data_IF_513867379179
#
_entry.id   IF_513867379179
#
_cell.length_a   1.000
_cell.length_b   1.000
_cell.length_c   1.000
_cell.angle_alpha   90.00
_cell.angle_beta   90.00
_cell.angle_gamma   90.00
#
_symmetry.space_group_name_H-M   'P 1'
#
loop_
_entity.id
_entity.type
_entity.pdbx_description
1 polymer ?
#
# COMPACT_ATOMS: atom_id res chain seq x y z
N UNK A 1 -4.81 15.01 -42.72
CA UNK A 1 -4.96 14.31 -41.67
C UNK A 1 -3.69 13.42 -41.42
N UNK A 2 -2.76 14.13 -41.83
CA UNK A 2 -1.44 13.33 -41.43
C UNK A 2 0.12 14.14 -40.80
N UNK A 3 -0.25 15.55 -40.22
CA UNK A 3 0.49 16.44 -39.66
C UNK A 3 0.83 16.86 -38.44
N UNK A 4 -0.51 15.57 -37.52
CA UNK A 4 -0.31 15.90 -36.24
C UNK A 4 0.40 14.78 -35.54
N UNK A 5 0.79 13.63 -35.85
CA UNK A 5 1.68 12.57 -35.40
C UNK A 5 2.86 12.27 -34.99
N UNK A 6 3.50 13.35 -35.57
CA UNK A 6 5.47 13.98 -35.62
C UNK A 6 5.57 14.49 -34.56
N UNK A 7 4.52 15.28 -33.97
CA UNK A 7 5.17 16.36 -32.92
C UNK A 7 5.16 15.82 -31.67
N UNK A 8 4.60 14.89 -30.83
CA UNK A 8 4.87 14.27 -29.81
C UNK A 8 5.95 13.29 -29.89
N UNK A 9 6.42 12.47 -31.23
CA UNK A 9 7.73 11.58 -30.90
C UNK A 9 9.29 12.61 -30.99
N UNK A 10 9.00 14.13 -31.31
CA UNK A 10 10.48 15.05 -31.41
C UNK A 10 10.71 15.33 -29.91
N UNK A 11 9.66 15.51 -28.79
CA UNK A 11 9.40 16.17 -27.41
C UNK A 11 10.02 15.10 -26.42
N UNK A 12 9.81 13.98 -26.94
CA UNK A 12 10.61 12.86 -26.20
C UNK A 12 12.22 12.37 -26.17
N UNK A 13 12.55 13.37 -26.95
CA UNK A 13 14.15 12.55 -27.53
C UNK A 13 14.79 14.06 -27.54
N UNK A 14 14.07 14.74 -26.96
CA UNK A 14 15.26 15.90 -26.50
C UNK A 14 15.80 16.47 -24.96
N UNK A 15 14.97 15.64 -23.94
CA UNK A 15 15.10 15.18 -22.75
C UNK A 15 16.33 14.01 -22.33
N UNK A 16 17.40 13.44 -23.12
CA UNK A 16 18.61 12.22 -22.97
C UNK A 16 19.21 13.12 -23.20
N UNK A 17 19.65 13.76 -24.07
CA UNK A 17 21.09 14.66 -24.25
C UNK A 17 21.31 15.87 -23.90
N UNK A 18 21.38 16.06 -22.39
CA UNK A 18 22.29 17.17 -21.27
C UNK A 18 22.89 16.55 -20.48
N UNK A 19 24.50 15.56 -20.47
CA UNK A 19 25.26 15.00 -19.72
C UNK A 19 25.51 16.40 -18.99
N UNK A 20 25.29 17.20 -18.31
CA UNK A 20 25.99 18.02 -17.76
C UNK A 20 26.79 17.19 -16.53
N UNK A 21 28.33 17.55 -16.85
CA UNK A 21 28.89 16.89 -15.69
C UNK A 21 28.78 17.90 -14.23
N UNK A 22 28.20 16.78 -13.14
CA UNK A 22 28.26 17.23 -12.00
C UNK A 22 29.41 17.52 -11.44
N UNK A 23 29.94 18.35 -10.71
CA UNK A 23 31.27 18.07 -9.72
C UNK A 23 31.42 16.79 -9.29
N UNK A 24 32.19 16.35 -9.10
CA UNK A 24 32.64 14.74 -8.21
C UNK A 24 33.03 15.63 -7.08
N UNK A 25 31.92 15.20 -6.02
CA UNK A 25 32.24 15.78 -4.62
C UNK A 25 33.08 14.27 -4.00
N UNK A 26 33.70 15.15 -3.49
CA UNK A 26 34.96 13.82 -3.06
C UNK A 26 34.00 13.27 -1.62
N UNK A 27 34.36 11.73 -1.75
CA UNK A 27 33.93 11.05 -0.63
C UNK A 27 34.10 11.47 0.76
N UNK A 28 33.68 12.77 1.30
CA UNK A 28 33.56 13.25 2.82
C UNK A 28 32.55 11.73 3.27
N UNK A 29 33.37 11.04 4.21
CA UNK A 29 32.51 10.23 5.31
C UNK A 29 31.36 10.92 5.90
N UNK A 30 30.00 10.49 5.05
CA UNK A 30 29.17 11.65 6.01
C UNK A 30 28.97 11.12 7.35
N UNK A 31 29.26 11.97 8.00
CA UNK A 31 28.58 11.59 9.54
C UNK A 31 27.75 12.10 9.72
N UNK A 32 26.71 10.74 10.07
CA UNK A 32 25.11 11.11 10.29
C UNK A 32 25.34 11.72 11.63
N UNK A 33 24.96 12.71 12.09
CA UNK A 33 24.47 13.32 13.63
C UNK A 33 23.05 12.86 13.52
N UNK A 34 23.10 11.61 14.34
CA UNK A 34 21.63 10.99 14.63
C UNK A 34 21.38 11.95 16.01
N UNK A 35 21.41 12.78 15.76
CA UNK A 35 20.80 13.70 17.46
C UNK A 35 19.49 14.04 16.98
N UNK A 36 18.34 13.56 17.37
CA UNK A 36 16.60 13.79 17.26
C UNK A 36 16.54 15.75 17.46
N UNK A 37 17.63 16.07 18.34
CA UNK A 37 17.83 17.30 18.65
C UNK A 37 17.60 18.76 18.00
N UNK A 38 18.26 18.55 16.78
CA UNK A 38 18.58 18.81 15.32
C UNK A 38 17.56 19.29 14.58
N UNK A 39 16.41 18.60 15.04
CA UNK A 39 14.82 18.26 13.62
C UNK A 39 14.11 19.84 13.92
N UNK A 40 13.45 20.53 12.90
CA UNK A 40 13.01 21.43 13.41
C UNK A 40 11.33 21.22 13.32
N UNK A 41 11.31 21.00 14.78
CA UNK A 41 10.23 20.44 15.47
C UNK A 41 8.66 21.34 14.83
N UNK A 42 8.58 22.10 14.22
CA UNK A 42 7.80 23.28 13.76
C UNK A 42 6.97 22.96 12.62
N UNK A 43 7.75 22.05 11.47
CA UNK A 43 7.62 21.54 10.74
C UNK A 43 6.19 20.67 10.25
N UNK A 44 5.76 21.16 9.45
CA UNK A 44 4.25 19.86 9.09
C UNK A 44 4.66 18.31 8.48
N UNK A 45 5.67 17.69 9.11
CA UNK A 45 5.64 16.24 8.62
C UNK A 45 4.90 15.39 7.36
N UNK A 46 3.10 15.81 8.05
CA UNK A 46 2.56 15.04 7.81
C UNK A 46 1.84 15.19 6.19
N UNK A 47 1.57 16.45 5.90
CA UNK A 47 1.31 16.84 4.56
C UNK A 47 2.41 15.87 3.82
N UNK A 48 3.80 16.45 3.60
CA UNK A 48 5.14 15.97 2.93
C UNK A 48 4.88 14.60 3.22
N UNK A 49 4.74 13.37 4.22
CA UNK A 49 4.41 12.34 4.38
C UNK A 49 3.84 12.24 2.94
N UNK A 50 2.29 12.19 3.68
CA UNK A 50 1.34 11.85 2.84
C UNK A 50 1.19 11.97 0.89
N UNK A 51 2.22 13.21 0.47
CA UNK A 51 2.44 13.49 -1.03
C UNK A 51 3.44 11.90 -1.29
N UNK A 52 4.65 12.11 -0.17
CA UNK A 52 5.50 10.74 -0.31
C UNK A 52 4.77 9.40 -0.75
N UNK A 53 4.02 9.00 0.13
CA UNK A 53 3.65 7.64 0.49
C UNK A 53 2.67 7.68 -0.69
N UNK A 54 1.70 8.62 -0.79
CA UNK A 54 0.81 7.81 -1.94
C UNK A 54 1.21 8.32 -3.26
N UNK A 55 2.28 9.14 -3.59
CA UNK A 55 2.89 8.43 -5.29
C UNK A 55 3.28 7.48 -4.92
N UNK A 56 4.19 6.91 -4.21
CA UNK A 56 4.39 5.51 -4.20
C UNK A 56 3.66 4.68 -4.43
N UNK A 57 2.49 4.56 -3.64
CA UNK A 57 1.19 3.40 -3.44
C UNK A 57 0.91 3.49 -4.86
N UNK A 58 0.40 4.73 -5.38
CA UNK A 58 -0.54 4.53 -6.81
C UNK A 58 0.44 4.23 -7.80
N UNK A 59 1.99 4.24 -7.60
CA UNK A 59 2.65 4.18 -8.72
C UNK A 59 3.41 2.60 -8.40
N UNK A 60 3.44 2.13 -7.65
CA UNK A 60 3.14 0.79 -7.40
C UNK A 60 1.75 0.06 -7.89
N UNK A 61 0.48 0.62 -7.60
CA UNK A 61 -1.10 -0.34 -7.34
C UNK A 61 -1.13 -0.31 -8.89
N UNK A 62 -0.91 0.04 -9.96
CA UNK A 62 -1.15 -0.59 -11.03
C UNK A 62 -0.70 -1.43 -12.02
N UNK A 63 0.56 -1.94 -11.65
CA UNK A 63 1.55 -2.74 -12.02
C UNK A 63 1.15 -3.72 -11.25
N UNK A 64 0.66 -3.99 -9.22
CA UNK A 64 0.43 -5.39 -8.93
C UNK A 64 -1.20 -5.38 -9.40
N UNK A 65 -1.97 -4.52 -9.69
CA UNK A 65 -3.30 -4.73 -10.29
C UNK A 65 -4.00 -5.42 -11.60
N UNK A 66 -2.48 -5.15 -12.60
CA UNK A 66 -2.63 -5.88 -13.86
C UNK A 66 -1.94 -6.88 -13.76
N UNK A 67 -0.67 -7.68 -12.75
CA UNK A 67 -0.28 -8.56 -13.16
C UNK A 67 -1.51 -9.51 -12.07
N UNK A 68 -1.81 -9.31 -11.44
CA UNK A 68 -2.98 -10.09 -10.24
C UNK A 68 -4.65 -9.83 -11.26
N UNK A 69 -4.72 -9.71 -12.39
CA UNK A 69 -5.89 -9.11 -12.47
C UNK A 69 -6.97 -8.59 -12.27
N UNK A 70 -6.69 -7.60 -11.08
CA UNK A 70 -7.51 -6.90 -10.53
C UNK A 70 -8.23 -7.30 -9.48
N UNK A 71 -7.71 -8.50 -9.10
CA UNK A 71 -8.43 -9.08 -8.02
C UNK A 71 -7.42 -9.10 -6.66
N UNK A 72 -6.99 -8.02 -5.72
CA UNK A 72 -5.67 -8.41 -5.00
C UNK A 72 -6.26 -7.86 -3.72
N UNK A 73 -5.00 -7.79 -2.82
CA UNK A 73 -4.34 -6.85 -1.78
C UNK A 73 -3.39 -7.30 -1.82
N UNK A 74 -2.53 -5.95 -1.46
CA UNK A 74 -0.92 -5.35 -1.01
C UNK A 74 -0.94 -4.22 0.01
N UNK A 75 0.17 -4.43 0.74
CA UNK A 75 0.78 -3.34 1.42
C UNK A 75 1.73 -2.44 0.58
N UNK A 76 1.09 -1.49 0.76
CA UNK A 76 2.52 -0.24 -0.38
C UNK A 76 3.53 0.39 0.59
N UNK A 77 2.67 0.90 1.80
CA UNK A 77 3.92 1.37 2.88
C UNK A 77 4.77 0.03 3.44
N UNK A 78 4.44 -1.17 3.19
CA UNK A 78 5.68 -2.21 3.78
C UNK A 78 6.35 -1.98 2.56
N UNK A 79 6.21 -1.91 1.29
CA UNK A 79 7.52 -2.12 0.81
C UNK A 79 8.00 -0.68 0.59
N UNK A 80 7.43 0.14 0.80
CA UNK A 80 8.01 1.45 0.90
C UNK A 80 8.82 1.71 2.12
N UNK A 81 8.79 1.00 3.09
CA UNK A 81 9.60 0.96 4.45
C UNK A 81 10.68 0.44 4.17
N UNK A 82 10.69 -0.87 3.26
CA UNK A 82 11.59 -2.42 2.62
C UNK A 82 12.51 -1.84 2.26
N UNK A 83 12.12 -1.16 0.85
CA UNK A 83 12.88 0.11 0.02
C UNK A 83 13.55 1.24 0.70
N UNK A 84 12.87 2.25 1.37
CA UNK A 84 13.88 3.13 2.09
C UNK A 84 14.67 2.70 2.99
N UNK A 85 14.83 0.94 3.66
CA UNK A 85 15.89 0.46 4.60
C UNK A 85 16.86 0.24 3.43
N UNK A 86 16.62 -0.33 2.28
CA UNK A 86 17.75 -0.63 1.11
C UNK A 86 18.09 0.62 0.66
N UNK A 87 17.43 1.52 0.36
CA UNK A 87 18.32 3.04 0.33
C UNK A 87 19.04 3.59 1.30
N UNK A 88 18.76 3.41 2.59
CA UNK A 88 19.69 3.79 3.36
C UNK A 88 21.27 2.99 2.99
N UNK A 89 21.32 1.88 2.68
CA UNK A 89 22.84 0.95 2.75
C UNK A 89 23.17 0.85 1.50
N UNK A 90 22.58 1.76 0.11
CA UNK A 90 22.91 1.91 -1.26
C UNK A 90 24.10 2.67 -1.53
N UNK A 91 24.43 2.27 -2.99
CA UNK A 91 25.67 3.28 -3.19
C UNK A 91 25.09 4.77 -3.43
N UNK A 92 25.06 5.55 -3.51
CA UNK A 92 25.33 6.72 -3.69
C UNK A 92 24.06 6.92 -4.87
N UNK A 93 24.30 6.71 -6.18
CA UNK A 93 23.49 6.62 -6.93
C UNK A 93 22.45 5.83 -6.89
N UNK A 94 22.36 5.08 -6.45
CA UNK A 94 21.24 3.64 -6.57
C UNK A 94 20.81 4.42 -5.30
N UNK A 95 21.22 5.00 -4.05
CA UNK A 95 20.46 5.66 -3.22
C UNK A 95 20.02 6.91 -3.47
N UNK A 96 20.40 8.04 -4.56
CA UNK A 96 19.55 8.90 -4.96
C UNK A 96 18.14 8.50 -5.82
N UNK A 97 18.04 7.35 -6.58
CA UNK A 97 17.18 6.54 -7.27
C UNK A 97 16.09 6.15 -6.53
N UNK A 98 16.46 5.31 -5.03
CA UNK A 98 15.51 4.96 -4.48
C UNK A 98 14.92 6.67 -3.67
N UNK A 99 15.68 7.22 -3.10
CA UNK A 99 14.59 8.33 -2.77
C UNK A 99 13.62 9.83 -3.46
N UNK A 100 14.32 9.20 -4.67
CA UNK A 100 13.32 9.52 -5.84
C UNK A 100 12.19 9.32 -5.74
N UNK A 101 11.98 7.62 -6.15
CA UNK A 101 11.09 6.80 -6.52
C UNK A 101 10.09 6.84 -5.06
N UNK A 102 11.09 7.24 -3.76
CA UNK A 102 9.96 7.28 -2.06
C UNK A 102 9.51 8.66 -1.85
N UNK A 103 9.77 9.32 -2.75
CA UNK A 103 10.13 10.53 -2.50
C UNK A 103 10.67 11.31 -1.33
N UNK A 104 12.00 10.71 -0.89
CA UNK A 104 12.67 11.23 0.42
C UNK A 104 13.92 11.99 0.41
N UNK A 105 13.51 13.15 0.79
CA UNK A 105 14.73 14.16 1.06
C UNK A 105 15.93 13.77 0.84
N UNK A 106 16.91 13.97 0.03
CA UNK A 106 17.72 12.94 -0.19
C UNK A 106 18.93 13.84 0.99
N UNK A 107 18.99 15.21 1.35
CA UNK A 107 19.94 15.88 1.58
C UNK A 107 18.75 16.15 3.57
N UNK A 108 18.43 15.96 4.29
CA UNK A 108 17.45 15.69 5.28
C UNK A 108 16.92 14.47 6.14
N UNK A 109 18.26 14.42 6.17
CA UNK A 109 17.99 13.49 7.70
C UNK A 109 16.39 12.85 8.47
N UNK A 110 16.87 13.94 9.04
CA UNK A 110 15.73 14.73 10.22
C UNK A 110 14.06 14.06 9.53
N UNK A 111 13.92 14.82 8.26
CA UNK A 111 12.35 14.63 7.70
C UNK A 111 12.14 13.30 7.29
N UNK A 112 13.43 12.28 6.67
CA UNK A 112 13.78 11.34 6.46
C UNK A 112 13.02 10.58 7.47
N UNK A 113 13.82 10.47 8.18
CA UNK A 113 13.98 9.80 9.85
C UNK A 113 12.18 10.04 10.38
N UNK A 114 11.39 10.70 10.38
CA UNK A 114 10.34 11.31 10.94
C UNK A 114 9.57 10.96 9.87
N UNK A 115 9.45 11.01 8.15
CA UNK A 115 8.53 9.73 7.86
C UNK A 115 8.65 8.27 8.45
N UNK A 116 10.08 7.84 8.59
CA UNK A 116 9.82 6.39 8.96
C UNK A 116 9.30 5.93 9.94
N UNK A 117 9.26 7.24 10.93
CA UNK A 117 8.59 7.01 12.27
C UNK A 117 7.32 7.18 12.58
N UNK A 118 6.69 7.95 11.04
CA UNK A 118 5.22 8.02 11.20
C UNK A 118 4.59 6.69 10.58
N UNK A 119 5.72 5.97 9.46
CA UNK A 119 4.96 5.20 8.33
C UNK A 119 4.80 3.57 9.49
N UNK A 120 6.14 3.64 10.43
CA UNK A 120 6.05 2.41 11.43
C UNK A 120 5.14 2.55 12.38
N UNK A 121 4.88 4.00 12.93
CA UNK A 121 3.70 4.08 13.83
C UNK A 121 2.56 3.59 13.21
N UNK A 122 2.44 3.58 12.20
CA UNK A 122 0.76 3.96 11.97
C UNK A 122 0.33 2.27 11.01
N UNK A 123 1.17 1.58 10.69
CA UNK A 123 0.89 -0.44 10.80
C UNK A 123 1.18 -1.51 11.77
N UNK A 124 0.19 -0.84 13.46
CA UNK A 124 0.54 -1.55 14.36
C UNK A 124 -0.99 -2.04 14.28
N UNK A 125 -1.09 -2.90 15.65
CA UNK A 125 -1.94 -3.48 16.18
C UNK A 125 -2.64 -2.41 16.98
N UNK A 126 -4.37 -2.17 17.42
CA UNK A 126 -4.73 -1.58 17.73
C UNK A 126 -5.95 -2.11 18.76
N UNK A 127 -7.08 -1.30 19.53
CA UNK A 127 -7.92 -2.07 20.15
C UNK A 127 -8.91 -2.68 19.68
N UNK A 128 -8.70 -3.97 19.36
CA UNK A 128 -9.76 -4.82 18.73
C UNK A 128 -9.40 -4.98 17.19
N UNK A 129 -7.94 -4.44 16.66
CA UNK A 129 -7.35 -4.18 15.36
C UNK A 129 -6.52 -5.42 15.14
N UNK A 130 -6.44 -6.44 14.73
CA UNK A 130 -4.81 -6.82 14.74
C UNK A 130 -4.68 -7.01 13.26
N UNK A 131 -3.15 -6.23 13.34
CA UNK A 131 -2.22 -6.14 11.90
C UNK A 131 -0.86 -7.22 12.66
N UNK A 132 -0.47 -7.45 11.85
CA UNK A 132 0.72 -8.17 12.16
C UNK A 132 1.49 -8.10 10.41
N UNK A 133 2.62 -7.63 11.10
CA UNK A 133 3.76 -7.29 10.03
C UNK A 133 4.66 -7.47 10.55
N UNK A 134 5.81 -8.16 9.49
CA UNK A 134 6.89 -8.88 9.44
C UNK A 134 7.76 -8.56 8.06
N UNK A 135 8.55 -7.57 8.10
CA UNK A 135 9.37 -6.83 7.11
C UNK A 135 11.02 -7.60 7.13
N UNK A 136 11.06 -8.47 6.41
CA UNK A 136 12.49 -9.41 7.04
C UNK A 136 13.41 -9.01 5.59
N UNK A 137 14.53 -9.08 5.96
CA UNK A 137 15.62 -8.96 4.91
C UNK A 137 16.55 -10.40 5.44
N UNK A 138 16.15 -11.53 4.81
CA UNK A 138 16.80 -12.78 4.80
C UNK A 138 18.67 -12.44 4.46
N UNK A 139 19.55 -13.11 4.87
CA UNK A 139 20.92 -13.02 4.74
C UNK A 139 21.49 -13.99 4.70
N UNK A 140 22.37 -14.49 3.91
CA UNK A 140 23.09 -15.72 4.00
C UNK A 140 23.82 -15.48 5.43
N UNK A 141 24.31 -16.90 5.71
CA UNK A 141 24.72 -17.09 7.24
C UNK A 141 26.50 -16.82 6.97
N UNK A 142 27.22 -15.69 8.19
CA UNK A 142 28.29 -15.97 7.95
C UNK A 142 28.48 -13.89 6.98
N UNK A 143 27.44 -13.77 6.93
CA UNK A 143 27.87 -11.91 6.34
C UNK A 143 27.44 -10.94 7.56
N UNK A 144 28.38 -10.04 7.37
CA UNK A 144 28.98 -9.02 8.47
C UNK A 144 27.65 -7.63 7.81
N UNK A 145 26.80 -7.69 8.78
CA UNK A 145 26.40 -6.34 8.67
C UNK A 145 26.70 -4.60 8.85
N UNK A 146 26.83 -3.27 8.12
CA UNK A 146 27.48 -2.62 8.50
C UNK A 146 26.72 -1.82 9.58
N UNK A 147 27.51 -1.73 10.52
CA UNK A 147 26.76 -0.95 11.74
C UNK A 147 25.97 0.31 11.97
N UNK A 148 26.59 0.95 11.06
CA UNK A 148 25.26 2.44 10.50
C UNK A 148 24.15 1.81 10.35
N UNK A 149 24.30 1.39 9.18
CA UNK A 149 23.20 0.95 8.62
C UNK A 149 22.02 0.02 9.21
N UNK A 150 22.62 -0.94 10.14
CA UNK A 150 21.79 -1.37 11.09
C UNK A 150 21.11 -0.84 12.18
N UNK A 151 22.04 -0.18 12.50
CA UNK A 151 21.78 1.29 13.49
C UNK A 151 20.71 1.73 13.26
N UNK A 152 20.57 2.36 11.61
CA UNK A 152 19.18 3.33 10.84
C UNK A 152 18.24 2.90 10.85
N UNK A 153 18.43 1.40 10.74
CA UNK A 153 17.32 0.39 10.20
C UNK A 153 16.41 -0.25 11.41
N UNK A 154 16.84 -0.67 12.62
CA UNK A 154 16.58 -1.04 14.36
C UNK A 154 15.95 0.12 14.47
N UNK A 155 16.59 1.37 15.09
CA UNK A 155 16.19 2.61 16.04
C UNK A 155 14.77 3.28 14.60
N UNK A 156 14.63 2.99 13.67
CA UNK A 156 13.45 3.04 12.61
C UNK A 156 12.28 2.13 12.48
N UNK A 157 12.66 1.18 13.13
CA UNK A 157 11.69 -0.19 12.55
C UNK A 157 11.19 -0.54 11.65
N UNK A 158 12.45 -0.64 10.08
CA UNK A 158 11.47 -0.63 8.66
C UNK A 158 12.12 -1.91 8.44
N UNK A 159 12.82 -3.03 9.01
CA UNK A 159 12.64 -4.11 8.35
C UNK A 159 13.63 -4.92 9.59
N UNK A 160 13.52 -6.24 9.91
CA UNK A 160 14.58 -7.40 10.77
C UNK A 160 15.74 -7.82 10.19
N UNK A 161 16.33 -8.45 10.82
CA UNK A 161 17.30 -8.84 9.56
C UNK A 161 17.16 -10.16 10.30
N UNK A 162 17.68 -11.50 8.87
CA UNK A 162 17.62 -12.63 9.86
C UNK A 162 18.82 -13.61 8.56
N UNK A 163 19.11 -14.31 9.66
CA UNK A 163 19.94 -15.02 8.92
C UNK A 163 19.63 -16.58 8.60
N UNK A 164 20.15 -16.66 7.39
CA UNK A 164 19.82 -18.60 6.79
C UNK A 164 21.15 -19.16 5.99
N UNK A 165 21.03 -20.77 5.65
CA UNK A 165 21.93 -21.09 4.68
C UNK A 165 21.85 -21.02 3.06
N UNK A 166 21.59 -19.64 2.87
CA UNK A 166 21.12 -19.34 1.73
C UNK A 166 22.01 -20.38 0.66
N UNK A 167 23.34 -20.13 1.13
CA UNK A 167 24.60 -20.40 -0.27
C UNK A 167 24.69 -22.37 -0.16
N UNK A 168 24.28 -22.64 1.43
CA UNK A 168 24.64 -23.96 1.69
C UNK A 168 23.61 -24.63 1.49
N UNK A 169 22.28 -24.39 1.95
CA UNK A 169 21.11 -25.34 1.91
C UNK A 169 20.20 -24.76 1.33
N UNK A 170 20.06 -24.90 0.33
CA UNK A 170 18.61 -23.99 -0.35
C UNK A 170 17.24 -24.55 0.08
N UNK A 171 17.90 -26.25 0.74
CA UNK A 171 16.17 -26.70 1.40
C UNK A 171 15.66 -26.00 2.41
N UNK A 172 17.10 -26.04 3.67
CA UNK A 172 16.49 -25.48 4.41
C UNK A 172 16.14 -24.07 4.49
N UNK A 173 16.86 -23.23 3.81
CA UNK A 173 16.50 -21.83 3.41
C UNK A 173 15.06 -21.96 2.79
N UNK A 174 14.83 -22.65 1.54
CA UNK A 174 13.45 -22.68 1.56
C UNK A 174 12.32 -22.70 2.65
N UNK A 175 12.27 -23.91 3.44
CA UNK A 175 11.30 -24.13 4.75
C UNK A 175 11.84 -22.72 6.03
N UNK A 176 12.54 -22.28 5.87
CA UNK A 176 12.53 -20.87 6.67
C UNK A 176 11.93 -20.16 5.64
N UNK A 177 11.81 -19.66 4.75
CA UNK A 177 10.85 -18.75 3.90
C UNK A 177 9.63 -18.79 3.99
N UNK A 178 9.31 -20.55 3.69
CA UNK A 178 7.65 -21.29 3.96
C UNK A 178 7.27 -20.53 5.64
N UNK A 179 8.22 -20.73 6.49
CA UNK A 179 7.88 -20.39 7.84
C UNK A 179 6.95 -19.43 7.84
N UNK A 180 8.16 -18.21 7.32
CA UNK A 180 8.12 -16.94 7.64
C UNK A 180 6.68 -16.21 6.45
N UNK A 181 6.72 -16.82 5.54
CA UNK A 181 5.31 -16.14 4.56
C UNK A 181 4.03 -16.99 4.96
N UNK A 182 4.54 -18.27 5.80
CA UNK A 182 3.05 -18.88 5.82
C UNK A 182 2.17 -19.35 4.56
N UNK A 183 3.27 -19.41 3.36
CA UNK A 183 2.82 -19.50 2.01
C UNK A 183 3.37 -20.89 1.60
N UNK A 184 2.33 -21.70 -0.22
CA UNK A 184 2.90 -21.85 -0.74
C UNK A 184 3.90 -21.18 -1.60
N UNK A 185 4.83 -21.02 -1.27
CA UNK A 185 6.13 -20.59 -2.45
C UNK A 185 5.37 -20.64 -4.51
N UNK A 186 6.00 -19.88 -4.74
CA UNK A 186 6.13 -20.22 -6.09
C UNK A 186 7.55 -20.61 -6.66
N UNK A 187 8.50 -21.07 -7.45
CA UNK A 187 9.63 -21.42 -7.27
C UNK A 187 10.91 -19.86 -7.38
N UNK A 188 11.00 -20.33 -5.60
CA UNK A 188 12.09 -19.21 -5.44
C UNK A 188 13.52 -18.96 -5.99
N UNK A 189 14.04 -18.38 -6.65
CA UNK A 189 15.40 -17.93 -7.05
C UNK A 189 16.21 -17.71 -6.05
N UNK A 190 17.12 -18.96 -5.59
CA UNK A 190 18.15 -18.47 -4.61
C UNK A 190 19.15 -18.04 -5.18
N UNK A 191 19.57 -17.27 -6.42
CA UNK A 191 20.60 -16.78 -7.15
C UNK A 191 21.22 -15.83 -6.74
N UNK A 192 20.77 -14.89 -5.66
CA UNK A 192 21.47 -14.31 -4.66
C UNK A 192 21.92 -14.70 -3.25
N UNK A 193 22.02 -13.47 -2.46
CA UNK A 193 23.04 -13.86 -1.04
C UNK A 193 21.80 -13.82 -0.16
N UNK A 194 20.96 -12.85 -0.71
CA UNK A 194 19.57 -12.55 0.46
C UNK A 194 18.58 -12.63 -0.18
N UNK A 195 17.48 -12.19 0.63
CA UNK A 195 15.79 -12.66 -0.06
C UNK A 195 15.31 -11.26 1.05
N UNK A 196 14.57 -10.45 -0.12
CA UNK A 196 13.73 -9.78 1.00
C UNK A 196 11.99 -10.09 1.00
N UNK A 197 11.68 -10.12 2.35
CA UNK A 197 10.34 -11.19 2.51
C UNK A 197 9.24 -9.84 3.48
N UNK A 198 8.24 -9.85 2.96
CA UNK A 198 7.42 -9.10 3.99
C UNK A 198 5.89 -10.15 3.53
N UNK A 199 4.76 -9.84 5.03
CA UNK A 199 3.85 -10.36 5.34
C UNK A 199 3.14 -9.63 6.43
N UNK A 200 1.83 -9.32 5.42
CA UNK A 200 0.86 -8.29 6.12
C UNK A 200 -0.67 -9.40 6.35
N UNK A 201 -0.56 -8.97 7.52
CA UNK A 201 -2.37 -9.81 7.61
C UNK A 201 -3.25 -9.00 8.54
N UNK A 202 -4.48 -8.26 7.98
CA UNK A 202 -5.02 -7.97 8.65
C UNK A 202 -6.42 -8.44 9.11
N UNK A 203 -6.74 -8.47 10.33
CA UNK A 203 -8.73 -8.78 11.15
C UNK A 203 -8.41 -7.98 12.00
N UNK A 204 -9.67 -7.56 12.09
CA UNK A 204 -10.53 -6.28 12.81
C UNK A 204 -11.67 -6.48 12.96
N UNK A 205 -12.32 -5.25 14.09
CA UNK A 205 -14.08 -5.57 14.53
C UNK A 205 -14.06 -4.00 13.75
N UNK A 206 -15.57 -4.02 13.13
CA UNK A 206 -15.90 -2.81 12.92
C UNK A 206 -16.18 -2.42 14.58
N UNK A 207 -16.22 -1.00 14.28
CA UNK A 207 -16.92 0.25 15.40
C UNK A 207 -18.14 -0.36 15.60
N UNK A 208 -18.97 -0.12 14.37
CA UNK A 208 -20.49 -0.27 14.47
C UNK A 208 -20.39 -2.10 13.50
N UNK A 209 -21.67 -2.74 14.01
CA UNK A 209 -21.24 -4.13 13.20
C UNK A 209 -22.13 -4.26 12.13
N UNK A 210 -22.22 -5.11 11.43
CA UNK A 210 -23.29 -5.12 10.58
C UNK A 210 -24.03 -6.25 11.38
N UNK A 211 -25.54 -6.41 10.92
CA UNK A 211 -26.02 -6.94 11.87
C UNK A 211 -26.21 -8.23 11.19
N UNK A 212 -26.33 -9.64 12.00
CA UNK A 212 -26.39 -11.13 11.11
C UNK A 212 -27.54 -11.20 10.78
N UNK A 213 -28.29 -10.92 11.21
CA UNK A 213 -29.71 -11.05 10.32
C UNK A 213 -29.86 -10.60 8.83
N UNK A 214 -29.25 -10.02 8.41
CA UNK A 214 -28.99 -9.29 7.04
C UNK A 214 -27.89 -9.54 6.41
N UNK A 215 -27.79 -10.75 6.95
CA UNK A 215 -26.55 -11.48 5.90
C UNK A 215 -27.02 -12.25 4.56
N UNK A 216 -26.90 -12.17 3.79
CA UNK A 216 -27.94 -12.81 2.91
C UNK A 216 -27.61 -12.96 1.28
N UNK A 217 -27.12 -14.34 0.89
CA UNK A 217 -26.24 -14.75 -0.69
C UNK A 217 -26.92 -13.94 -1.52
N UNK A 218 -26.14 -13.12 -1.99
CA UNK A 218 -26.74 -12.32 -2.77
C UNK A 218 -25.90 -12.37 -4.72
N UNK A 219 -26.08 -12.07 -5.42
CA UNK A 219 -24.79 -12.09 -6.57
C UNK A 219 -24.36 -10.94 -6.98
N UNK A 220 -23.16 -11.29 -7.79
CA UNK A 220 -21.75 -10.49 -7.86
C UNK A 220 -22.04 -10.28 -9.40
N UNK A 221 -22.19 -9.55 -9.53
CA UNK A 221 -22.06 -9.02 -11.01
C UNK A 221 -20.91 -8.49 -11.71
N UNK A 222 -20.74 -8.72 -12.99
CA UNK A 222 -19.37 -8.23 -13.95
C UNK A 222 -20.07 -6.81 -14.06
N UNK A 223 -19.30 -5.98 -14.95
CA UNK A 223 -19.38 -4.56 -15.19
C UNK A 223 -20.66 -4.36 -15.88
N UNK A 224 -20.49 -5.50 -17.29
CA UNK A 224 -21.29 -5.44 -18.04
C UNK A 224 -23.12 -5.79 -17.40
N UNK A 225 -23.23 -6.61 -16.20
CA UNK A 225 -23.92 -7.02 -15.11
C UNK A 225 -24.39 -8.43 -15.65
N UNK A 226 -23.42 -9.15 -15.82
CA UNK A 226 -23.23 -10.87 -16.04
C UNK A 226 -23.44 -11.00 -14.72
N UNK A 227 -23.42 -12.35 -14.03
CA UNK A 227 -23.05 -13.25 -12.88
C UNK A 227 -21.87 -13.38 -13.05
N UNK A 228 -21.00 -13.11 -12.19
CA UNK A 228 -20.09 -13.63 -11.98
C UNK A 228 -19.90 -14.61 -10.68
N UNK A 229 -20.46 -14.47 -9.82
CA UNK A 229 -20.73 -15.85 -8.71
C UNK A 229 -22.08 -15.28 -7.63
N UNK A 230 -21.74 -15.77 -6.46
CA UNK A 230 -22.50 -15.16 -5.14
C UNK A 230 -21.40 -14.74 -3.72
N UNK A 231 -21.86 -14.24 -3.41
CA UNK A 231 -21.19 -13.44 -2.00
C UNK A 231 -22.21 -13.44 -0.83
N UNK A 232 -21.55 -13.65 0.24
CA UNK A 232 -22.10 -13.14 1.42
C UNK A 232 -22.08 -11.83 1.51
N UNK A 233 -23.44 -10.76 1.46
CA UNK A 233 -23.40 -9.86 1.13
C UNK A 233 -23.91 -9.33 2.77
N UNK A 234 -23.14 -8.43 3.65
CA UNK A 234 -23.53 -7.83 4.51
C UNK A 234 -24.42 -6.51 4.61
N UNK A 235 -25.48 -6.36 5.39
CA UNK A 235 -26.13 -4.97 4.83
C UNK A 235 -26.15 -4.75 6.41
N UNK A 236 -25.99 -3.21 6.62
CA UNK A 236 -26.24 -2.08 7.82
C UNK A 236 -27.49 -1.06 7.01
N UNK A 237 -28.51 -0.57 7.94
CA UNK A 237 -28.64 1.05 7.60
C UNK A 237 -28.04 1.23 8.73
N UNK A 238 -27.41 2.66 8.18
CA UNK A 238 -27.18 3.79 9.45
C UNK A 238 -26.53 5.19 8.56
N UNK A 239 -25.51 5.98 9.43
CA UNK A 239 -25.15 7.22 9.20
C UNK A 239 -23.88 6.93 8.85
N UNK A 240 -23.21 7.26 7.57
CA UNK A 240 -21.78 6.80 7.40
C UNK A 240 -21.14 8.17 6.67
N UNK A 241 -19.58 8.40 6.79
CA UNK A 241 -19.21 9.21 5.96
C UNK A 241 -18.85 8.74 4.57
N UNK A 242 -19.80 9.43 3.63
CA UNK A 242 -19.38 9.33 1.93
C UNK A 242 -19.13 10.61 1.80
N UNK A 243 -18.66 9.92 0.32
CA UNK A 243 -18.31 11.31 -0.54
C UNK A 243 -18.21 10.74 -1.87
N UNK A 244 -18.46 11.50 -2.71
CA UNK A 244 -17.92 11.67 -4.60
C UNK A 244 -17.15 12.58 -5.30
N UNK A 245 -16.48 11.13 -5.72
CA UNK A 245 -14.81 11.81 -6.18
C UNK A 245 -15.24 12.02 -8.02
N UNK A 246 -15.34 12.76 -8.44
CA UNK A 246 -15.70 12.98 -9.72
C UNK A 246 -14.98 12.99 -10.84
N UNK A 247 -13.30 13.10 -10.35
CA UNK A 247 -12.50 12.70 -10.81
C UNK A 247 -12.80 11.68 -12.67
N UNK A 248 -13.42 10.60 -11.46
CA UNK A 248 -13.47 8.94 -11.95
C UNK A 248 -14.52 8.44 -11.37
N UNK A 249 -15.70 9.66 -11.64
CA UNK A 249 -17.51 9.08 -11.01
C UNK A 249 -17.57 7.93 -10.10
N UNK A 250 -16.84 8.11 -8.94
CA UNK A 250 -16.86 7.25 -7.83
C UNK A 250 -17.28 7.85 -6.91
N UNK A 251 -18.51 6.93 -6.34
CA UNK A 251 -18.73 6.85 -4.32
C UNK A 251 -17.64 6.33 -3.91
N UNK A 252 -17.37 7.28 -2.86
CA UNK A 252 -16.84 6.74 -1.43
C UNK A 252 -17.52 6.25 -0.33
N UNK A 253 -17.10 5.50 0.44
CA UNK A 253 -17.74 5.44 2.18
C UNK A 253 -16.58 4.73 2.98
N UNK A 254 -16.64 5.77 3.87
CA UNK A 254 -15.45 5.41 4.88
C UNK A 254 -16.27 4.43 6.12
N UNK A 255 -15.46 3.77 6.98
CA UNK A 255 -16.11 3.04 7.80
C UNK A 255 -14.81 2.93 9.12
N UNK A 256 -15.54 2.82 10.28
CA UNK A 256 -14.21 2.52 11.39
C UNK A 256 -14.41 1.74 11.53
N UNK A 257 -12.89 1.41 11.94
CA UNK A 257 -12.56 0.29 12.35
C UNK A 257 -11.75 -0.03 13.92
N UNK A 258 -12.15 -0.87 14.86
CA UNK A 258 -11.63 -0.93 16.26
C UNK A 258 -12.39 0.45 16.83
N UNK A 259 -11.80 -0.23 18.72
CA UNK A 259 -12.57 0.90 19.78
C UNK A 259 -12.13 2.35 19.78
N UNK A 260 -10.95 2.18 19.10
CA UNK A 260 -10.08 3.17 19.56
C UNK A 260 -10.36 4.64 18.06
N UNK A 261 -11.16 3.77 16.78
CA UNK A 261 -11.49 4.43 15.60
C UNK A 261 -9.78 4.87 15.35
N UNK A 262 -9.16 4.00 15.52
CA UNK A 262 -7.61 4.52 14.79
C UNK A 262 -7.31 4.17 13.55
N UNK A 263 -8.47 3.26 12.50
CA UNK A 263 -8.24 2.67 11.41
C UNK A 263 -9.65 2.87 10.59
N UNK A 264 -9.27 3.15 9.44
CA UNK A 264 -10.41 3.40 8.41
C UNK A 264 -10.28 2.59 7.13
N UNK A 265 -11.19 2.28 7.26
CA UNK A 265 -12.04 0.97 6.03
C UNK A 265 -12.42 1.91 4.69
N UNK A 266 -11.73 2.17 3.66
CA UNK A 266 -12.61 3.04 2.46
C UNK A 266 -13.08 1.96 1.22
N UNK A 267 -14.28 2.14 0.76
CA UNK A 267 -14.42 1.73 0.53
C UNK A 267 -15.01 2.69 -1.38
N UNK A 268 -14.58 1.87 -2.45
CA UNK A 268 -14.95 3.06 -3.70
C UNK A 268 -15.60 2.34 -4.93
N UNK A 269 -16.99 2.69 -5.28
CA UNK A 269 -17.54 2.07 -5.94
C UNK A 269 -18.38 2.73 -7.14
N UNK A 270 -17.64 2.38 -8.56
CA UNK A 270 -17.67 3.04 -9.84
C UNK A 270 -19.03 3.55 -9.93
N UNK A 271 -19.73 4.67 -10.46
CA UNK A 271 -20.82 4.71 -10.86
C UNK A 271 -21.25 4.97 -12.82
N UNK A 272 -22.65 4.20 -12.60
CA UNK A 272 -22.58 4.34 -14.48
C UNK A 272 -21.86 3.01 -15.21
N UNK A 273 -20.72 3.00 -15.81
CA UNK A 273 -19.80 2.16 -16.04
C UNK A 273 -19.00 1.63 -14.53
N UNK A 274 -19.32 0.56 -13.88
CA UNK A 274 -18.30 -0.02 -13.06
C UNK A 274 -17.14 -0.63 -13.30
N UNK A 275 -16.51 -0.41 -14.97
CA UNK A 275 -15.33 -0.68 -14.59
C UNK A 275 -13.96 0.00 -14.15
N UNK A 276 -13.52 -0.92 -13.16
CA UNK A 276 -12.40 -0.25 -12.25
C UNK A 276 -11.04 -0.26 -13.54
N UNK A 277 -10.76 -1.07 -14.63
CA UNK A 277 -9.56 -0.66 -14.89
C UNK A 277 -8.95 0.58 -15.46
N UNK A 278 -10.26 1.29 -16.10
CA UNK A 278 -9.60 2.84 -17.08
C UNK A 278 -9.60 3.90 -15.55
N UNK A 279 -10.15 3.54 -14.27
CA UNK A 279 -10.12 4.11 -13.23
C UNK A 279 -8.72 3.95 -12.09
N UNK A 280 -8.77 2.62 -12.43
CA UNK A 280 -7.04 2.38 -12.31
C UNK A 280 -5.99 2.80 -12.53
N UNK A 281 -6.05 3.34 -14.22
CA UNK A 281 -5.33 3.95 -14.68
C UNK A 281 -4.98 5.80 -14.56
N UNK A 282 -6.43 6.22 -14.41
CA UNK A 282 -6.68 6.97 -14.12
C UNK A 282 -6.46 7.90 -12.82
N UNK A 283 -6.11 7.22 -11.33
CA UNK A 283 -6.24 7.83 -10.49
C UNK A 283 -4.36 8.67 -10.26
N UNK A 284 -4.53 9.52 -9.35
CA UNK A 284 -3.39 9.95 -8.94
C UNK A 284 -3.83 10.32 -7.66
N UNK A 285 -2.35 10.79 -7.26
CA UNK A 285 -2.53 11.51 -5.69
C UNK A 285 -3.53 12.91 -5.80
N UNK A 286 -3.58 13.86 -6.46
CA UNK A 286 -4.91 14.46 -6.68
C UNK A 286 -6.38 13.91 -6.38
N UNK A 287 -6.52 12.79 -6.67
CA UNK A 287 -7.55 11.95 -7.16
C UNK A 287 -7.66 11.45 -5.18
N UNK A 288 -6.91 11.07 -4.82
CA UNK A 288 -6.38 10.48 -3.48
C UNK A 288 -6.91 11.83 -2.20
N UNK A 289 -6.80 12.62 -2.62
CA UNK A 289 -6.93 13.68 -1.70
C UNK A 289 -8.39 14.52 -2.01
N UNK A 290 -8.80 14.57 -3.29
CA UNK A 290 -9.98 14.53 -3.85
C UNK A 290 -11.57 13.81 -2.96
N UNK A 291 -10.65 12.21 -2.64
CA UNK A 291 -11.32 11.54 -1.87
C UNK A 291 -11.75 11.54 -0.88
N UNK A 292 -10.67 12.05 0.18
CA UNK A 292 -10.45 12.52 1.80
C UNK A 292 -11.07 13.66 1.82
N UNK A 293 -10.83 14.58 1.29
CA UNK A 293 -11.63 16.04 0.80
C UNK A 293 -13.25 15.81 0.47
N UNK A 294 -13.67 15.13 -0.09
CA UNK A 294 -15.05 14.48 -0.49
C UNK A 294 -16.20 14.28 0.52
N UNK A 295 -15.28 13.58 1.70
CA UNK A 295 -15.87 12.52 2.91
C UNK A 295 -16.55 13.37 3.92
N UNK A 296 -17.85 13.43 4.02
CA UNK A 296 -18.90 14.14 4.72
C UNK A 296 -20.03 12.87 5.53
N UNK A 297 -20.50 13.49 6.65
CA UNK A 297 -21.37 12.55 7.18
C UNK A 297 -22.69 12.46 6.75
N UNK A 298 -23.13 11.66 6.28
CA UNK A 298 -24.50 11.02 5.48
C UNK A 298 -25.92 11.88 6.51
N UNK A 299 -26.57 12.90 6.12
CA UNK A 299 -27.59 13.67 6.66
C UNK A 299 -28.65 12.79 7.12
N UNK A 300 -29.08 11.48 6.22
CA UNK A 300 -29.57 10.28 6.61
C UNK A 300 -28.82 9.27 7.39
N UNK A 301 -29.61 8.02 7.32
CA UNK A 301 -29.28 6.81 7.00
C UNK A 301 -29.35 6.01 5.98
N UNK A 302 -28.03 5.67 5.82
CA UNK A 302 -27.81 4.93 3.93
C UNK A 302 -28.05 3.57 4.22
N UNK A 303 -28.35 2.83 3.42
CA UNK A 303 -28.04 1.13 3.19
C UNK A 303 -26.66 0.73 2.20
N UNK A 304 -26.19 0.39 3.48
CA UNK A 304 -24.71 -0.06 3.50
C UNK A 304 -24.90 -1.30 2.92
N UNK A 305 -23.86 -1.75 1.96
CA UNK A 305 -24.14 -3.18 1.14
C UNK A 305 -22.44 -3.73 1.07
N UNK A 306 -21.65 -4.52 1.83
CA UNK A 306 -20.11 -5.14 1.18
C UNK A 306 -20.33 -6.47 1.30
N UNK A 307 -19.82 -7.21 0.60
CA UNK A 307 -19.60 -8.93 0.68
C UNK A 307 -18.74 -8.98 1.74
N UNK A 308 -19.10 -9.80 2.58
CA UNK A 308 -18.17 -10.77 3.56
C UNK A 308 -17.49 -11.49 2.84
N UNK A 309 -15.51 -11.60 3.27
CA UNK A 309 -14.76 -12.13 1.99
C UNK A 309 -13.39 -12.41 2.69
N UNK A 310 -12.17 -13.26 2.86
CA UNK A 310 -11.15 -13.03 2.74
C UNK A 310 -10.69 -12.94 1.50
N UNK A 311 -9.44 -11.97 1.48
CA UNK A 311 -8.62 -11.51 0.35
C UNK A 311 -6.96 -12.25 0.58
N UNK A 312 -6.70 -12.70 0.25
CA UNK A 312 -4.61 -13.17 0.14
C UNK A 312 -4.12 -12.98 -1.21
N UNK A 313 -2.98 -12.73 -1.21
CA UNK A 313 -2.25 -12.05 -2.90
C UNK A 313 -0.87 -12.49 -1.76
N UNK A 314 -0.04 -13.17 -3.38
CA UNK A 314 1.24 -13.04 -2.70
C UNK A 314 2.12 -12.57 -4.32
N UNK A 315 2.39 -11.72 -4.10
CA UNK A 315 2.65 -10.30 -4.63
C UNK A 315 4.32 -10.70 -4.96
N UNK A 316 4.69 -10.69 -6.43
CA UNK A 316 6.05 -10.69 -7.04
C UNK A 316 6.39 -9.32 -6.57
N UNK A 317 7.36 -8.84 -5.64
CA UNK A 317 7.64 -7.76 -5.55
C UNK A 317 9.19 -6.70 -6.73
N UNK A 318 9.74 -7.77 -6.46
CA UNK A 318 10.74 -7.65 -7.51
C UNK A 318 10.29 -6.90 -9.01
N UNK A 319 9.18 -8.12 -9.62
CA UNK A 319 8.62 -8.15 -10.73
C UNK A 319 8.04 -6.66 -10.84
N UNK A 320 7.42 -6.12 -10.18
CA UNK A 320 6.56 -5.02 -9.92
C UNK A 320 8.15 -3.57 -9.84
N UNK A 321 8.42 -3.67 -9.41
CA UNK A 321 9.80 -3.06 -8.80
C UNK A 321 10.70 -2.65 -10.59
N UNK A 322 11.06 -3.75 -10.87
CA UNK A 322 11.79 -3.94 -12.60
C UNK A 322 10.41 -3.74 -13.26
N UNK A 323 9.41 -3.56 -13.64
CA UNK A 323 8.35 -2.96 -14.54
C UNK A 323 8.26 -1.00 -14.11
N UNK A 324 8.58 -0.89 -13.09
CA UNK A 324 8.77 0.78 -12.79
C UNK A 324 9.78 1.51 -12.65
N UNK A 325 10.84 0.14 -13.17
CA UNK A 325 12.62 0.96 -13.58
C UNK A 325 13.43 0.70 -12.55
N UNK A 326 13.35 -0.42 -11.69
CA UNK A 326 14.27 -0.64 -9.96
C UNK A 326 14.96 -1.97 -10.59
N UNK A 327 15.51 -2.18 -11.41
CA UNK A 327 16.74 -3.02 -11.41
C UNK A 327 18.31 -3.56 -10.84
N UNK A 328 18.24 -2.22 -10.58
CA UNK A 328 19.49 -2.29 -9.86
C UNK A 328 20.48 -3.11 -8.59
N UNK A 329 19.57 -3.26 -8.08
CA UNK A 329 19.60 -3.77 -6.60
C UNK A 329 19.09 -5.44 -6.86
N UNK A 330 18.65 -6.01 -7.67
CA UNK A 330 18.34 -7.34 -8.11
C UNK A 330 19.69 -8.03 -9.12
N UNK A 331 20.66 -6.76 -9.65
CA UNK A 331 21.19 -7.48 -10.70
C UNK A 331 22.72 -6.63 -10.12
N UNK A 332 22.75 -6.23 -10.16
CA UNK A 332 23.95 -5.36 -9.59
C UNK A 332 24.55 -5.36 -7.45
N UNK A 333 25.39 -6.40 -7.03
CA UNK A 333 25.47 -6.51 -5.98
C UNK A 333 26.02 -5.21 -5.25
N UNK A 334 27.07 -4.22 -6.14
CA UNK A 334 27.73 -3.35 -6.27
C UNK A 334 26.76 -2.19 -5.26
N UNK A 335 25.61 -2.19 -5.56
CA UNK A 335 24.75 -1.17 -5.19
C UNK A 335 24.26 -1.10 -3.67
N UNK A 336 24.39 -1.98 -3.16
CA UNK A 336 23.68 -2.37 -1.89
C UNK A 336 25.06 -2.77 -1.01
N UNK A 337 26.28 -1.94 -1.07
CA UNK A 337 27.92 -2.26 -0.67
C UNK A 337 27.70 -1.81 0.51
N UNK A 338 26.97 -0.82 1.35
CA UNK A 338 26.93 -0.19 2.50
C UNK A 338 25.78 -0.92 3.55
N UNK A 339 25.35 -2.16 3.16
CA UNK A 339 24.49 -2.76 4.21
C UNK A 339 25.21 -3.71 4.79
N UNK A 340 26.08 -4.78 3.60
CA UNK A 340 26.94 -5.58 4.51
C UNK A 340 27.81 -5.95 3.57
N UNK A 341 29.29 -6.99 4.56
CA UNK A 341 30.32 -7.64 4.03
C UNK A 341 29.98 -9.10 3.71
N UNK A 342 30.31 -9.48 2.66
CA UNK A 342 30.02 -9.16 1.18
C UNK A 342 28.36 -8.65 1.09
N UNK A 343 27.90 -7.59 0.01
CA UNK A 343 27.09 -6.84 0.12
C UNK A 343 25.67 -7.90 -0.09
N UNK A 344 24.81 -7.12 0.42
CA UNK A 344 23.50 -8.32 0.50
C UNK A 344 23.16 -7.73 -1.03
N UNK A 345 22.74 -9.45 -1.84
CA UNK A 345 22.04 -8.96 -3.06
C UNK A 345 21.19 -9.47 -3.41
N UNK A 346 19.89 -9.27 -3.24
CA UNK A 346 18.54 -9.87 -3.13
C UNK A 346 18.17 -10.42 -4.25
N UNK A 347 17.83 -11.69 -4.38
CA UNK A 347 17.16 -12.64 -5.17
C UNK A 347 15.69 -12.33 -5.57
N UNK A 348 15.20 -11.99 -4.88
CA UNK A 348 13.91 -12.08 -4.58
C UNK A 348 13.13 -11.17 -3.41
N UNK A 349 11.99 -10.90 -4.09
CA UNK A 349 11.29 -9.83 -3.02
C UNK A 349 9.72 -10.26 -3.48
N UNK A 350 9.39 -10.50 -2.03
CA UNK A 350 7.77 -10.73 -2.56
C UNK A 350 7.43 -10.85 -1.02
N UNK A 351 6.44 -9.98 -1.39
CA UNK A 351 4.92 -9.96 -0.18
C UNK A 351 3.28 -11.01 -0.48
N UNK A 352 3.09 -11.12 0.86
CA UNK A 352 2.24 -11.75 1.21
C UNK A 352 1.28 -11.16 2.08
N UNK A 353 0.38 -10.34 1.29
CA UNK A 353 -1.05 -10.13 2.36
C UNK A 353 -2.34 -10.70 2.40
N UNK A 354 -3.30 -10.12 3.61
CA UNK A 354 -4.31 -11.62 3.58
C UNK A 354 -5.15 -10.01 4.50
N UNK A 355 -6.60 -10.02 3.86
CA UNK A 355 -7.67 -9.34 4.52
C UNK A 355 -8.60 -9.26 4.83
N UNK A 356 -9.05 -9.56 6.11
CA UNK A 356 -10.38 -10.40 6.09
C UNK A 356 -11.70 -9.25 6.49
N UNK A 357 -13.02 -9.30 5.86
CA UNK A 357 -13.66 -8.94 6.01
C UNK A 357 -14.85 -9.34 6.57
N UNK A 358 -15.59 -9.29 7.84
CA UNK A 358 -16.20 -10.27 8.66
C UNK A 358 -17.75 -8.74 8.79
N UNK A 359 -18.47 -9.49 9.28
CA UNK A 359 -19.76 -8.78 10.01
C UNK A 359 -19.61 -8.26 11.20
N UNK A 360 -18.80 -8.85 12.38
CA UNK A 360 -18.45 -8.71 13.87
C UNK A 360 -17.82 -7.27 14.03
N UNK A 361 -18.63 -6.32 14.41
CA UNK A 361 -18.61 -5.48 15.11
C UNK A 361 -18.65 -5.17 16.24
N UNK A 362 -17.92 -3.97 17.45
CA UNK A 362 -18.31 -3.64 18.68
C UNK A 362 -19.58 -3.42 19.09
N UNK A 363 -20.22 -2.24 18.55
CA UNK A 363 -21.40 -1.80 18.65
C UNK A 363 -22.30 -2.40 17.56
N UNK A 364 -23.70 -2.52 18.40
CA UNK A 364 -24.61 -2.35 17.38
C UNK A 364 -25.01 -1.99 16.57
N UNK A 365 -25.63 -1.92 15.37
CA UNK A 365 -25.94 -0.45 14.49
C UNK A 365 -26.85 0.41 15.50
N UNK A 366 -27.43 1.81 15.42
CA UNK A 366 -28.66 2.69 15.96
C UNK A 366 -29.19 2.25 15.06
N UNK A 367 -30.76 1.97 16.16
CA UNK A 367 -31.56 1.97 15.64
C UNK A 367 -32.14 3.35 15.49
N UNK A 368 -31.85 4.64 14.10
CA UNK A 368 -32.10 5.56 14.12
C UNK A 368 -33.88 5.35 12.90
N UNK A 369 -34.71 6.23 13.99
CA UNK A 369 -35.93 7.00 13.09
C UNK A 369 -35.91 7.02 11.95
N UNK A 370 -36.48 7.25 10.99
CA UNK A 370 -36.58 7.22 9.55
C UNK A 370 -37.65 8.90 9.85
N UNK A 371 -36.11 9.67 9.79
CA UNK A 371 -36.53 11.50 9.21
C UNK A 371 -36.73 11.85 8.14
N UNK A 372 -37.77 11.82 7.63
CA UNK A 372 -37.57 12.60 6.12
C UNK A 372 -36.82 14.25 6.14
N UNK A 373 -35.54 14.19 5.63
CA UNK A 373 -35.40 14.80 5.44
C UNK A 373 -34.97 15.08 3.65
N UNK A 374 -35.25 16.30 3.37
CA UNK A 374 -35.18 16.77 1.98
C UNK A 374 -33.48 16.59 1.48
N UNK A 375 -33.07 15.60 0.80
CA UNK A 375 -31.94 15.44 0.26
C UNK A 375 -30.74 16.50 0.19
N UNK A 376 -29.36 16.04 0.18
CA UNK A 376 -28.49 17.26 0.54
C UNK A 376 -28.05 17.33 -0.94
N UNK A 377 -26.80 18.57 -1.78
CA UNK A 377 -26.64 18.24 -3.03
C UNK A 377 -26.14 16.64 -2.70
N UNK A 378 -25.61 16.41 -2.00
CA UNK A 378 -24.53 15.05 -1.95
C UNK A 378 -25.29 13.89 -2.62
N UNK A 379 -26.72 13.86 -1.35
CA UNK A 379 -27.68 12.82 -1.74
C UNK A 379 -28.19 12.73 -3.37
N UNK A 380 -28.25 14.05 -3.60
CA UNK A 380 -29.03 14.08 -5.05
C UNK A 380 -28.05 13.80 -5.87
N UNK A 381 -27.15 13.76 -5.80
CA UNK A 381 -25.95 13.07 -6.89
C UNK A 381 -25.83 11.56 -6.88
N UNK A 382 -24.99 10.85 -5.46
CA UNK A 382 -24.54 9.44 -5.17
C UNK A 382 -26.12 8.96 -4.45
N UNK A 383 -26.92 9.13 -4.42
CA UNK A 383 -28.22 8.12 -3.58
C UNK A 383 -28.26 8.29 -2.42
N UNK A 384 -29.16 7.66 -1.51
CA UNK A 384 -29.07 6.67 -0.43
C UNK A 384 -28.85 5.36 0.15
N UNK A 385 -27.80 5.21 -1.13
CA UNK A 385 -27.04 3.78 -0.85
C UNK A 385 -25.46 3.37 -1.34
N UNK A 386 -24.95 3.01 -0.66
CA UNK A 386 -23.77 1.96 -0.98
C UNK A 386 -23.99 0.69 -0.91
N UNK A 387 -23.42 0.03 -2.35
CA UNK A 387 -23.90 -1.03 -2.60
C UNK A 387 -22.95 -1.68 -3.62
N UNK A 388 -22.10 -2.34 -3.02
CA UNK A 388 -20.41 -3.20 -3.45
C UNK A 388 -20.80 -4.53 -3.84
N UNK A 389 -22.20 -4.73 -5.21
CA UNK A 389 -22.25 -5.43 -5.64
C UNK A 389 -21.32 -6.11 -7.16
N UNK A 390 -20.72 -5.69 -7.16
CA UNK A 390 -19.89 -5.72 -8.91
C UNK A 390 -18.42 -4.93 -8.34
N UNK A 391 -17.44 -5.16 -9.06
CA UNK A 391 -15.88 -4.63 -9.25
C UNK A 391 -16.03 -2.95 -8.32
N UNK A 392 -15.30 -3.21 -7.20
CA UNK A 392 -14.93 -1.73 -6.55
C UNK A 392 -13.32 -2.09 -5.92
N UNK A 393 -12.62 -0.89 -5.40
CA UNK A 393 -11.37 -0.51 -5.12
C UNK A 393 -11.52 -0.65 -3.44
N UNK A 394 -10.97 -1.06 -2.59
CA UNK A 394 -10.85 -0.60 -1.16
C UNK A 394 -9.71 -0.71 -0.56
N UNK A 395 -9.26 -0.24 0.38
CA UNK A 395 -8.18 -0.16 1.51
C UNK A 395 -8.34 0.20 2.94
N UNK A 396 -7.82 -0.26 3.85
CA UNK A 396 -7.45 -0.02 5.40
C UNK A 396 -6.52 1.23 5.05
N UNK A 397 -6.35 2.35 6.25
CA UNK A 397 -6.08 3.32 6.12
C UNK A 397 -5.62 3.85 7.88
N UNK A 398 -4.85 4.63 7.72
CA UNK A 398 -4.75 5.24 9.32
C UNK A 398 -5.54 6.27 9.04
N UNK A 399 -6.66 6.58 10.13
CA UNK A 399 -7.65 7.76 10.61
C UNK A 399 -6.87 8.99 10.50
N UNK A 400 -5.45 8.93 11.41
CA UNK A 400 -4.85 10.53 11.61
C UNK A 400 -4.32 11.06 10.09
N UNK A 401 -3.30 10.20 9.42
CA UNK A 401 -2.39 10.46 8.38
C UNK A 401 -3.10 10.24 7.28
N UNK A 402 -4.30 9.37 7.10
CA UNK A 402 -4.63 8.16 5.96
C UNK A 402 -3.50 8.34 5.00
N UNK A 403 -3.03 7.04 5.72
CA UNK A 403 -1.63 6.38 5.01
C UNK A 403 -2.28 5.11 4.74
N UNK A 404 -2.09 4.98 3.26
CA UNK A 404 -2.71 3.74 2.91
C UNK A 404 -2.08 2.60 3.54
N UNK A 405 -2.40 1.72 4.65
CA UNK A 405 -2.10 0.43 5.28
C UNK A 405 -1.68 -0.79 4.14
N UNK A 406 -3.17 -1.13 3.97
CA UNK A 406 -3.66 -1.72 2.64
C UNK A 406 -4.14 -1.22 1.25
N UNK A 407 -4.05 -1.75 0.58
CA UNK A 407 -4.49 -1.48 -1.07
C UNK A 407 -5.03 -2.64 -1.56
N UNK A 408 -6.36 -2.70 -2.20
CA UNK A 408 -7.03 -4.00 -2.52
C UNK A 408 -8.04 -3.38 -4.22
N UNK A 409 -8.17 -4.46 -4.57
CA UNK A 409 -9.35 -4.68 -5.50
C UNK A 409 -10.28 -5.73 -5.28
N UNK A 410 -11.28 -5.71 -5.78
CA UNK A 410 -12.53 -7.17 -5.71
C UNK A 410 -12.86 -7.14 -7.06
N UNK A 411 -12.96 -8.00 -8.12
CA UNK A 411 -13.38 -7.74 -9.55
C UNK A 411 -14.49 -9.63 -9.47
N UNK A 412 -13.82 -10.62 -8.61
CA UNK A 412 -14.76 -11.48 -8.91
C UNK A 412 -14.65 -12.64 -7.66
N UNK A 413 -15.86 -13.09 -7.11
CA UNK A 413 -15.98 -13.82 -5.78
C UNK A 413 -14.86 -14.94 -5.92
N UNK A 414 -14.09 -15.32 -4.88
CA UNK A 414 -13.17 -16.40 -4.65
C UNK A 414 -14.00 -17.91 -5.15
N UNK A 415 -13.59 -18.43 -6.31
CA UNK A 415 -14.28 -19.38 -6.38
C UNK A 415 -13.91 -20.89 -5.16
#
# INVERSE_FOLDING_TARGET
MQTLTILCLVACSALISGQQHLPVVPSSSIQYTSDPGLCNVNRDYIREYRSATYDFCLFSYRPVAVRSNFNFVYSPISIWMMLAAIAEGADPLTQQNLFQLLHLPPHDPCLRYAFYQIATSRALPSKEVNIRNNRILLINEGTTLNPTWHDIVVKNSLLDVVTAPIKYNSVATANEIKKIMSARLPTLSLSGNSVLLDTIDYNGLWTTAFADAVIERAPFYSPQGEVLGSVDMMRVRRRARMGYIKSIHAKILELAVGADERYRMLFSVIIGNPDIKPVVAAVTSATVFEMIDSLRESAVPIDVAIPRMVISSEVDVRVILEDIGVTDIFTDPSTTRYISDPPAFPSSFLQRATLVLNNTGLYAPPQEPEIYNAPTGLELVVGRDFIADRPFLFGLFDAETYTCIMAAAYTSPSL
#
